data_IF_654232310894
#
_entry.id   IF_654232310894
#
_cell.length_a   1.000
_cell.length_b   1.000
_cell.length_c   1.000
_cell.angle_alpha   90.00
_cell.angle_beta   90.00
_cell.angle_gamma   90.00
#
_symmetry.space_group_name_H-M   'P 1'
#
loop_
_entity.id
_entity.type
_entity.pdbx_description
1 polymer ?
#
# COMPACT_ATOMS: atom_id res chain seq x y z
N UNK A 1 1.28 -9.36 17.75
CA UNK A 1 0.24 -8.85 16.61
C UNK A 1 0.04 -10.68 16.33
N UNK A 2 -0.87 -10.55 15.68
CA UNK A 2 -1.78 -11.96 15.44
C UNK A 2 -0.97 -12.38 14.56
N UNK A 3 0.00 -12.39 13.65
CA UNK A 3 0.64 -13.06 12.91
C UNK A 3 1.76 -13.86 13.84
N UNK A 4 2.06 -12.74 14.85
CA UNK A 4 3.28 -13.44 15.66
C UNK A 4 2.69 -14.83 16.48
N UNK A 5 1.48 -14.39 17.06
CA UNK A 5 0.86 -15.28 17.77
C UNK A 5 0.58 -16.53 16.67
N UNK A 6 0.60 -16.50 15.64
CA UNK A 6 -0.14 -17.42 14.34
C UNK A 6 1.66 -18.27 14.22
N UNK A 7 2.47 -17.47 14.58
CA UNK A 7 4.10 -18.55 14.51
C UNK A 7 4.06 -19.34 15.71
N UNK A 8 3.67 -18.51 16.93
CA UNK A 8 4.20 -19.39 18.01
C UNK A 8 3.33 -20.31 18.19
N UNK A 9 2.09 -20.33 17.47
CA UNK A 9 1.23 -21.61 17.34
C UNK A 9 1.76 -22.90 16.37
N UNK A 10 2.48 -22.16 15.11
CA UNK A 10 2.74 -23.03 14.05
C UNK A 10 3.58 -24.03 14.50
N UNK A 11 4.48 -24.22 15.17
CA UNK A 11 5.44 -25.14 15.77
C UNK A 11 4.89 -26.26 17.15
N UNK A 12 3.15 -26.06 17.52
CA UNK A 12 2.31 -26.96 18.08
C UNK A 12 1.20 -27.49 17.73
N UNK A 13 1.03 -27.12 16.12
CA UNK A 13 0.20 -27.66 15.19
C UNK A 13 0.97 -28.92 14.77
N UNK A 14 0.29 -30.30 14.53
CA UNK A 14 0.39 -31.13 13.69
C UNK A 14 0.34 -31.03 11.95
N UNK A 15 -0.05 -30.25 11.89
CA UNK A 15 -0.52 -30.45 10.11
C UNK A 15 -0.14 -29.38 9.90
N UNK A 16 0.97 -28.26 10.43
CA UNK A 16 1.60 -27.43 9.30
C UNK A 16 2.77 -27.11 8.48
N UNK A 17 1.79 -26.83 7.65
CA UNK A 17 3.09 -27.27 6.09
C UNK A 17 4.46 -26.03 5.90
N UNK A 18 5.61 -26.22 5.45
CA UNK A 18 6.60 -25.08 5.80
C UNK A 18 5.90 -24.19 4.66
N UNK A 19 5.48 -24.08 3.92
CA UNK A 19 4.49 -23.39 2.90
C UNK A 19 3.71 -22.04 3.80
N UNK A 20 2.99 -22.53 4.86
CA UNK A 20 2.19 -21.85 5.68
C UNK A 20 3.32 -21.11 6.54
N UNK A 21 3.99 -21.24 6.84
CA UNK A 21 5.55 -20.45 7.64
C UNK A 21 5.89 -19.85 6.94
N UNK A 22 6.59 -19.85 5.92
CA UNK A 22 7.16 -18.78 4.51
C UNK A 22 5.65 -17.47 4.45
N UNK A 23 4.76 -18.18 4.42
CA UNK A 23 3.23 -17.15 4.26
C UNK A 23 3.30 -16.48 5.39
N UNK A 24 3.17 -17.22 6.47
CA UNK A 24 3.04 -16.14 7.73
C UNK A 24 4.41 -15.39 8.23
N UNK A 25 5.48 -15.55 7.54
CA UNK A 25 6.76 -15.22 7.71
C UNK A 25 7.01 -13.77 6.83
N UNK A 26 6.49 -13.94 5.72
CA UNK A 26 6.36 -13.18 4.50
C UNK A 26 5.27 -11.98 4.88
N UNK A 27 4.24 -12.08 5.62
CA UNK A 27 3.01 -11.28 5.81
C UNK A 27 3.75 -10.08 7.08
N UNK A 28 4.39 -11.21 7.79
CA UNK A 28 4.81 -10.42 8.86
C UNK A 28 6.25 -9.59 8.62
N UNK A 29 7.16 -9.98 7.76
CA UNK A 29 7.95 -9.45 7.18
C UNK A 29 7.85 -7.12 6.73
N UNK A 30 5.96 -7.58 5.90
CA UNK A 30 5.75 -6.51 5.20
C UNK A 30 5.00 -5.65 6.46
N UNK A 31 4.72 -6.34 7.41
CA UNK A 31 3.68 -5.53 8.43
C UNK A 31 4.96 -4.85 9.36
N UNK A 32 6.29 -5.36 9.85
CA UNK A 32 7.02 -4.82 10.47
C UNK A 32 7.89 -3.89 9.58
N UNK A 33 7.82 -3.94 8.48
CA UNK A 33 8.36 -2.44 7.73
C UNK A 33 7.79 -1.73 7.99
N UNK A 34 6.22 -1.47 7.25
CA UNK A 34 4.99 -0.66 7.66
C UNK A 34 5.22 0.30 9.03
N UNK A 35 5.45 -0.77 9.71
CA UNK A 35 5.68 0.17 11.00
C UNK A 35 7.05 0.32 11.79
N UNK A 36 8.04 0.72 10.75
CA UNK A 36 8.88 1.06 10.87
C UNK A 36 10.01 0.85 11.47
N UNK A 37 9.88 -0.82 11.76
CA UNK A 37 11.03 -1.46 12.69
C UNK A 37 11.81 -2.24 11.36
N UNK A 38 12.55 -1.43 10.78
CA UNK A 38 13.58 -1.75 9.84
C UNK A 38 14.41 -3.43 10.04
N UNK A 39 14.86 -3.18 10.87
CA UNK A 39 15.68 -4.17 11.90
C UNK A 39 15.12 -5.41 12.16
N UNK A 40 14.28 -5.61 12.42
CA UNK A 40 13.22 -6.77 12.90
C UNK A 40 12.56 -7.34 11.83
N UNK A 41 12.05 -6.52 10.59
CA UNK A 41 11.98 -6.60 9.33
C UNK A 41 13.01 -7.34 8.36
N UNK A 42 14.43 -7.57 8.58
CA UNK A 42 15.23 -7.53 7.81
C UNK A 42 15.66 -9.04 8.44
N UNK A 43 15.88 -9.65 9.81
CA UNK A 43 15.53 -10.42 10.92
C UNK A 43 14.66 -11.50 10.54
N UNK A 44 13.14 -11.44 9.95
CA UNK A 44 12.27 -12.03 9.60
C UNK A 44 12.64 -12.59 8.13
N UNK A 45 13.18 -11.67 6.90
CA UNK A 45 13.60 -11.69 6.13
C UNK A 45 14.81 -12.89 5.78
N UNK A 46 15.43 -13.01 6.80
CA UNK A 46 16.46 -13.79 7.17
C UNK A 46 16.32 -15.18 7.39
N UNK A 47 15.12 -15.19 8.18
CA UNK A 47 14.89 -16.23 8.59
C UNK A 47 13.85 -17.26 7.67
N UNK A 48 13.20 -16.18 6.37
CA UNK A 48 12.87 -17.17 5.38
C UNK A 48 13.35 -17.89 4.58
N UNK A 49 15.20 -16.55 4.28
CA UNK A 49 16.30 -17.35 3.35
C UNK A 49 16.77 -18.72 3.83
N UNK A 50 16.88 -18.97 5.46
CA UNK A 50 17.19 -19.98 6.40
C UNK A 50 16.58 -21.14 5.89
N UNK A 51 14.97 -21.13 5.65
CA UNK A 51 14.26 -22.06 5.36
C UNK A 51 14.06 -21.96 3.89
N UNK A 52 14.01 -21.35 2.98
CA UNK A 52 13.82 -21.26 1.12
C UNK A 52 14.85 -20.20 0.95
N UNK A 53 16.45 -20.80 0.65
CA UNK A 53 17.59 -20.10 -0.24
C UNK A 53 16.79 -19.90 -1.11
N UNK A 54 15.77 -19.51 -2.07
CA UNK A 54 15.44 -19.69 -3.23
C UNK A 54 14.31 -18.32 -3.07
N UNK A 55 13.93 -17.81 -1.94
CA UNK A 55 12.68 -16.83 -1.89
C UNK A 55 13.33 -15.36 -2.62
N UNK A 56 12.69 -15.31 -3.81
CA UNK A 56 12.59 -14.01 -4.64
C UNK A 56 12.49 -13.09 -3.91
N UNK A 57 11.66 -13.11 -3.29
CA UNK A 57 10.60 -11.68 -2.28
C UNK A 57 11.72 -11.62 -1.29
N UNK A 58 11.85 -12.09 -0.55
CA UNK A 58 13.07 -12.10 0.74
C UNK A 58 14.58 -11.74 0.41
N UNK A 59 14.74 -12.27 -0.65
CA UNK A 59 16.43 -11.74 -0.89
C UNK A 59 16.13 -10.02 -1.26
N UNK A 60 14.86 -10.06 -2.08
CA UNK A 60 14.91 -8.25 -2.67
C UNK A 60 14.71 -7.32 -0.87
N UNK A 61 14.53 -7.92 -0.17
CA UNK A 61 13.93 -7.49 1.01
C UNK A 61 15.20 -7.18 2.33
N UNK A 62 15.69 -8.12 2.34
CA UNK A 62 17.10 -8.16 2.87
C UNK A 62 17.82 -7.00 2.43
N UNK A 63 18.68 -7.28 0.60
CA UNK A 63 19.17 -5.98 -0.02
C UNK A 63 18.47 -4.60 0.31
N UNK A 64 17.48 -4.76 0.46
CA UNK A 64 16.71 -3.12 0.48
C UNK A 64 16.81 -3.20 2.44
N UNK A 65 16.53 -3.25 2.80
CA UNK A 65 16.68 -3.47 4.35
C UNK A 65 18.33 -2.71 4.81
N UNK A 66 19.37 -4.05 4.31
CA UNK A 66 20.84 -3.88 4.86
C UNK A 66 21.07 -2.63 3.89
N UNK A 67 20.57 -1.88 3.00
CA UNK A 67 20.74 -0.42 2.21
C UNK A 67 19.80 0.83 2.92
N UNK A 68 19.16 0.67 3.72
CA UNK A 68 17.77 1.76 4.32
C UNK A 68 18.88 2.08 5.55
N UNK A 69 19.28 0.58 6.54
CA UNK A 69 20.09 0.60 7.82
C UNK A 69 21.37 1.57 7.23
N UNK A 70 22.41 0.75 5.97
CA UNK A 70 23.56 1.65 6.43
C UNK A 70 23.58 3.13 5.71
N UNK A 71 22.13 3.88 5.06
CA UNK A 71 21.80 5.05 4.68
C UNK A 71 21.80 5.71 6.14
N UNK A 72 21.05 5.09 6.77
CA UNK A 72 20.83 5.78 8.19
C UNK A 72 21.86 5.84 9.01
N UNK A 73 22.94 4.47 9.02
CA UNK A 73 24.05 4.58 9.82
C UNK A 73 24.84 5.91 9.67
N UNK A 74 24.99 5.80 8.08
CA UNK A 74 26.29 6.61 7.58
C UNK A 74 25.27 8.52 7.89
N UNK A 75 23.68 8.78 7.84
CA UNK A 75 23.49 9.98 8.06
C UNK A 75 23.88 10.22 9.80
N UNK A 76 23.62 9.34 10.10
CA UNK A 76 23.75 9.35 12.27
C UNK A 76 25.48 10.07 12.16
N UNK A 77 26.36 9.26 11.49
CA UNK A 77 27.38 9.88 11.25
C UNK A 77 27.85 10.89 10.83
N UNK A 78 27.52 11.36 9.64
CA UNK A 78 27.86 12.43 9.41
C UNK A 78 27.42 13.68 10.44
N UNK A 79 25.74 13.32 10.78
CA UNK A 79 25.43 14.19 11.89
C UNK A 79 25.97 14.33 13.33
N UNK A 80 27.00 13.61 13.76
CA UNK A 80 27.68 13.22 14.68
C UNK A 80 28.92 14.30 14.52
N UNK A 81 29.55 14.59 13.01
CA UNK A 81 30.91 14.95 13.14
C UNK A 81 29.98 16.42 13.03
N UNK A 82 29.48 16.91 12.73
CA UNK A 82 29.00 18.29 12.30
C UNK A 82 28.95 19.03 13.70
N UNK A 83 28.27 18.02 14.67
CA UNK A 83 28.02 18.61 15.97
C UNK A 83 29.67 19.25 16.96
N UNK A 84 30.30 18.44 16.98
CA UNK A 84 31.71 18.87 17.17
C UNK A 84 32.95 20.00 16.59
N UNK A 85 32.27 20.61 15.67
CA UNK A 85 32.40 21.94 14.98
C UNK A 85 31.95 22.90 14.97
N UNK A 86 32.13 23.43 16.64
CA UNK A 86 32.03 25.05 16.79
C UNK A 86 33.48 25.82 16.55
N UNK A 87 33.91 26.62 15.45
CA UNK A 87 34.36 27.37 15.73
C UNK A 87 35.49 27.80 14.20
N UNK A 88 34.67 28.84 13.46
CA UNK A 88 35.00 29.60 12.69
C UNK A 88 36.09 29.24 11.07
N UNK A 89 36.33 29.83 9.95
CA UNK A 89 36.86 30.24 8.73
C UNK A 89 36.63 29.72 7.75
N UNK A 90 36.31 29.64 7.33
CA UNK A 90 35.99 29.88 5.25
C UNK A 90 37.06 28.83 4.41
N UNK A 91 36.36 27.91 3.50
CA UNK A 91 36.82 27.70 1.82
C UNK A 91 36.82 25.83 1.90
N UNK A 92 36.69 25.68 0.59
CA UNK A 92 37.16 24.74 0.37
C UNK A 92 37.29 23.36 0.67
N UNK A 93 36.99 22.05 0.69
CA UNK A 93 37.38 20.62 0.49
C UNK A 93 36.00 20.67 -0.47
N UNK A 94 36.46 19.89 -1.40
CA UNK A 94 35.35 18.98 -2.38
C UNK A 94 36.93 17.94 -2.47
N UNK A 95 35.68 16.95 -2.87
CA UNK A 95 35.75 15.40 -3.18
C UNK A 95 36.12 14.38 -2.00
N UNK A 96 35.38 13.74 -1.69
CA UNK A 96 35.69 12.28 -2.23
C UNK A 96 34.79 11.27 -1.41
N UNK A 97 33.67 10.72 -2.81
CA UNK A 97 33.03 9.77 -2.50
C UNK A 97 32.50 8.95 -3.79
N UNK A 98 34.04 8.36 -4.69
CA UNK A 98 33.45 7.57 -6.09
C UNK A 98 32.87 5.68 -5.31
N UNK A 99 31.80 5.78 -6.01
CA UNK A 99 31.71 4.72 -6.55
C UNK A 99 31.63 3.27 -5.85
N UNK A 100 30.42 3.14 -5.46
CA UNK A 100 30.18 1.70 -5.10
C UNK A 100 29.11 1.91 -6.27
N UNK A 101 29.17 1.27 -7.38
CA UNK A 101 28.01 1.11 -8.67
C UNK A 101 26.56 0.21 -7.81
N UNK A 102 26.00 0.62 -7.51
CA UNK A 102 24.67 -0.41 -7.42
C UNK A 102 24.47 -0.55 -8.87
N UNK A 103 24.97 -1.66 -9.74
CA UNK A 103 24.20 -1.85 -11.14
C UNK A 103 22.71 -2.22 -10.58
N UNK A 104 22.20 -1.40 -10.25
CA UNK A 104 20.72 -1.73 -10.61
C UNK A 104 20.51 -2.73 -11.94
N UNK A 105 19.90 -3.73 -11.96
CA UNK A 105 19.75 -4.19 -13.32
C UNK A 105 18.39 -4.14 -13.81
N UNK A 106 19.11 -3.28 -14.97
CA UNK A 106 18.51 -2.59 -15.49
C UNK A 106 17.07 -3.64 -16.07
N UNK A 107 15.72 -3.89 -15.39
CA UNK A 107 14.85 -4.50 -15.77
C UNK A 107 14.13 -3.81 -16.69
N UNK A 108 14.73 -3.42 -18.13
CA UNK A 108 14.63 -2.84 -19.38
C UNK A 108 14.74 -4.36 -20.24
N UNK A 109 14.38 -5.22 -19.86
CA UNK A 109 13.55 -6.28 -20.54
C UNK A 109 12.45 -5.31 -21.27
N UNK A 110 12.71 -4.49 -22.29
CA UNK A 110 11.43 -4.06 -23.43
C UNK A 110 10.72 -5.62 -23.75
N UNK A 111 10.62 -6.68 -23.58
CA UNK A 111 10.04 -7.63 -24.08
C UNK A 111 9.06 -8.26 -22.77
N UNK A 112 9.54 -7.98 -21.74
CA UNK A 112 8.86 -8.41 -20.00
C UNK A 112 7.83 -7.68 -19.81
N UNK A 113 6.53 -8.11 -20.39
CA UNK A 113 5.71 -7.15 -20.41
C UNK A 113 4.82 -8.18 -19.49
N UNK A 114 4.90 -7.23 -18.12
CA UNK A 114 4.09 -8.01 -16.75
C UNK A 114 2.63 -7.35 -17.00
N UNK A 115 1.98 -8.54 -17.82
CA UNK A 115 0.33 -8.82 -18.07
C UNK A 115 -0.63 -8.14 -17.05
N UNK A 116 -0.14 -7.62 -15.71
CA UNK A 116 -1.31 -7.34 -15.13
C UNK A 116 -2.75 -7.16 -15.29
N UNK A 117 -3.24 -7.68 -15.82
CA UNK A 117 -4.66 -8.07 -16.31
C UNK A 117 -5.10 -8.26 -14.81
N UNK A 118 -6.32 -7.88 -14.88
CA UNK A 118 -7.08 -7.92 -13.32
C UNK A 118 -7.69 -9.59 -14.24
N UNK A 119 -7.69 -10.59 -12.73
CA UNK A 119 -8.48 -11.97 -13.19
C UNK A 119 -10.14 -11.32 -13.01
N UNK A 120 -10.78 -11.39 -13.91
CA UNK A 120 -11.90 -11.33 -13.59
C UNK A 120 -12.84 -11.84 -14.76
N UNK A 121 -14.33 -12.58 -14.53
CA UNK A 121 -14.93 -13.66 -15.68
C UNK A 121 -16.19 -11.99 -16.22
N UNK A 122 -16.60 -12.02 -17.48
CA UNK A 122 -17.08 -11.91 -18.28
C UNK A 122 -18.21 -10.52 -17.70
N UNK A 123 -18.60 -11.42 -16.77
CA UNK A 123 -19.36 -10.76 -15.63
C UNK A 123 -19.06 -9.78 -14.84
N UNK A 124 -17.94 -9.64 -14.21
CA UNK A 124 -17.21 -8.77 -13.44
C UNK A 124 -16.93 -7.86 -14.24
N UNK A 125 -16.24 -7.97 -15.49
CA UNK A 125 -15.55 -6.53 -16.23
C UNK A 125 -16.81 -5.68 -16.04
N UNK A 126 -17.74 -6.15 -16.60
CA UNK A 126 -19.10 -5.24 -16.66
C UNK A 126 -19.58 -4.56 -15.46
N UNK A 127 -19.56 -5.08 -14.96
CA UNK A 127 -19.42 -4.20 -13.28
C UNK A 127 -19.19 -3.28 -12.96
N UNK A 128 -17.38 -3.99 -13.50
CA UNK A 128 -16.40 -3.06 -12.65
C UNK A 128 -16.18 -1.81 -13.73
N UNK A 129 -16.56 -2.19 -14.84
CA UNK A 129 -16.70 -0.87 -15.97
C UNK A 129 -17.66 -0.33 -15.67
N UNK A 130 -18.80 -0.33 -15.37
CA UNK A 130 -19.38 0.71 -14.76
C UNK A 130 -19.22 1.27 -13.61
N UNK A 131 -18.84 0.79 -12.44
CA UNK A 131 -18.10 1.58 -11.54
C UNK A 131 -17.03 1.95 -11.67
N UNK A 132 -16.14 1.90 -12.40
CA UNK A 132 -15.25 2.72 -13.30
C UNK A 132 -15.49 4.09 -13.80
N UNK A 133 -16.81 3.55 -14.87
CA UNK A 133 -17.25 4.82 -15.02
C UNK A 133 -18.48 5.81 -14.07
N UNK A 134 -18.80 5.57 -12.84
CA UNK A 134 -18.89 5.96 -11.98
C UNK A 134 -18.17 6.61 -10.88
N UNK A 135 -16.94 6.34 -10.80
CA UNK A 135 -15.59 6.93 -9.99
C UNK A 135 -15.52 7.85 -11.08
N UNK A 136 -14.98 7.83 -12.13
CA UNK A 136 -14.50 9.10 -13.35
C UNK A 136 -15.66 10.12 -13.34
N UNK A 137 -16.62 10.24 -12.33
CA UNK A 137 -18.09 11.49 -12.54
C UNK A 137 -18.74 11.33 -13.93
N UNK A 138 -18.69 9.96 -14.94
CA UNK A 138 -19.36 10.01 -15.69
C UNK A 138 -20.85 9.94 -15.95
N UNK A 139 -21.30 9.71 -14.87
CA UNK A 139 -22.75 9.27 -14.65
C UNK A 139 -23.74 10.82 -15.07
N UNK A 140 -23.10 11.80 -15.35
CA UNK A 140 -23.93 12.93 -15.91
C UNK A 140 -23.56 12.63 -17.87
N UNK A 141 -23.11 11.87 -17.99
CA UNK A 141 -23.54 10.79 -19.69
C UNK A 141 -24.79 10.06 -19.53
N UNK A 142 -25.10 9.40 -18.28
CA UNK A 142 -26.73 8.71 -18.37
C UNK A 142 -27.88 9.17 -19.47
N UNK A 143 -28.51 8.57 -20.40
CA UNK A 143 -29.62 8.81 -21.01
C UNK A 143 -30.43 9.65 -20.30
N UNK A 144 -31.07 10.81 -20.53
CA UNK A 144 -32.43 11.09 -19.79
C UNK A 144 -33.16 9.92 -19.00
N UNK A 145 -33.62 9.43 -19.84
CA UNK A 145 -35.01 8.14 -19.69
C UNK A 145 -33.82 7.31 -18.50
N UNK A 146 -32.59 6.98 -18.22
CA UNK A 146 -31.74 6.13 -17.60
C UNK A 146 -32.35 7.53 -16.30
N UNK A 147 -31.61 8.45 -16.28
CA UNK A 147 -31.71 9.17 -14.99
C UNK A 147 -32.75 9.49 -14.50
N UNK A 148 -34.18 9.42 -15.34
CA UNK A 148 -35.44 9.59 -14.51
C UNK A 148 -35.88 8.44 -13.71
N UNK A 149 -34.78 7.22 -14.42
CA UNK A 149 -35.60 5.67 -13.54
C UNK A 149 -34.81 5.75 -12.21
N UNK A 150 -33.51 6.78 -12.08
CA UNK A 150 -32.81 6.34 -10.71
C UNK A 150 -33.49 7.42 -9.26
N UNK A 151 -33.33 6.12 -8.42
CA UNK A 151 -34.17 7.07 -7.25
C UNK A 151 -33.30 7.49 -6.06
N UNK A 152 -33.49 8.65 -5.29
CA UNK A 152 -33.11 8.54 -4.62
C UNK A 152 -34.24 8.12 -3.44
N UNK A 153 -33.19 8.19 -2.12
CA UNK A 153 -34.17 7.63 -1.05
C UNK A 153 -33.41 8.32 0.46
N UNK A 154 -34.32 8.49 1.74
CA UNK A 154 -33.35 8.66 2.56
C UNK A 154 -33.16 7.04 3.55
N UNK A 155 -32.14 6.67 3.73
CA UNK A 155 -32.31 5.65 4.48
C UNK A 155 -31.48 5.36 6.08
N UNK A 156 -32.22 5.05 7.06
CA UNK A 156 -32.27 5.14 8.47
C UNK A 156 -31.42 3.33 8.68
N UNK A 157 -31.99 2.70 8.04
CA UNK A 157 -32.10 1.12 8.59
C UNK A 157 -32.21 1.22 9.51
N UNK A 158 -33.14 1.21 10.60
CA UNK A 158 -33.52 1.54 11.96
C UNK A 158 -32.46 1.40 12.91
N UNK A 159 -31.43 2.61 12.57
CA UNK A 159 -30.31 2.67 13.31
C UNK A 159 -30.57 4.38 14.23
N UNK A 160 -30.38 4.11 15.19
CA UNK A 160 -30.81 5.45 16.34
C UNK A 160 -30.22 6.66 15.64
N UNK A 161 -28.85 6.73 15.41
CA UNK A 161 -28.82 8.02 14.98
C UNK A 161 -28.96 8.44 13.63
N UNK A 162 -29.30 7.29 12.38
CA UNK A 162 -30.05 7.91 10.77
C UNK A 162 -31.41 7.61 11.24
N UNK A 163 -32.56 7.60 12.42
CA UNK A 163 -33.27 7.79 12.49
C UNK A 163 -33.53 9.26 12.30
N UNK A 164 -32.85 9.91 13.49
CA UNK A 164 -33.01 11.83 13.34
C UNK A 164 -32.57 12.34 12.10
N UNK A 165 -31.07 11.80 11.98
CA UNK A 165 -30.30 12.42 10.47
C UNK A 165 -30.19 11.25 9.26
N UNK A 166 -31.38 10.86 8.32
CA UNK A 166 -30.78 10.07 7.52
C UNK A 166 -30.13 9.98 6.49
N UNK A 167 -29.36 9.27 6.23
CA UNK A 167 -28.55 9.15 4.84
C UNK A 167 -29.14 9.74 3.62
N UNK A 168 -28.54 10.21 2.95
CA UNK A 168 -29.28 10.28 1.65
C UNK A 168 -28.42 9.07 0.63
N UNK A 169 -29.20 8.49 -0.18
CA UNK A 169 -29.08 7.39 -0.69
C UNK A 169 -29.29 7.04 -2.38
N UNK A 170 -28.41 7.39 -3.50
CA UNK A 170 -29.10 7.59 -4.87
C UNK A 170 -28.56 6.11 -5.32
N UNK A 171 -29.56 5.56 -5.72
CA UNK A 171 -29.34 4.63 -7.05
C UNK A 171 -28.52 5.04 -7.68
N UNK A 172 -27.56 4.77 -8.20
CA UNK A 172 -26.69 4.55 -9.74
C UNK A 172 -26.59 3.64 -10.83
N UNK A 173 -26.75 2.36 -10.33
CA UNK A 173 -26.97 1.40 -10.94
C UNK A 173 -28.10 0.38 -10.95
N UNK A 174 -28.88 -0.39 -11.35
CA UNK A 174 -29.73 -1.68 -11.63
C UNK A 174 -28.96 -3.10 -11.01
N UNK A 175 -28.22 -2.96 -12.60
CA UNK A 175 -27.58 -4.66 -11.84
C UNK A 175 -25.64 -4.31 -12.33
N UNK A 176 -25.02 -4.61 -11.98
CA UNK A 176 -25.41 -4.70 -10.08
C UNK A 176 -25.47 -3.50 -9.88
N UNK A 177 -26.37 -3.69 -8.42
CA UNK A 177 -27.04 -2.55 -7.86
C UNK A 177 -25.56 -1.36 -6.84
N UNK A 178 -25.69 -0.65 -7.64
CA UNK A 178 -24.63 0.44 -7.33
C UNK A 178 -25.09 1.76 -6.49
N UNK A 179 -24.86 1.95 -5.34
CA UNK A 179 -25.56 3.28 -4.77
C UNK A 179 -24.60 4.00 -4.31
N UNK A 180 -24.94 5.79 -4.42
CA UNK A 180 -24.27 6.44 -3.82
C UNK A 180 -24.28 7.12 -3.21
N UNK A 181 -23.80 7.47 -1.72
CA UNK A 181 -24.42 7.93 -0.68
C UNK A 181 -23.49 9.78 -0.69
N UNK A 182 -24.76 10.50 -0.23
CA UNK A 182 -24.40 12.20 -0.32
C UNK A 182 -24.30 12.42 0.84
N UNK A 183 -23.19 13.77 0.95
CA UNK A 183 -22.82 13.95 2.59
C UNK A 183 -22.82 13.72 3.53
N UNK A 184 -21.94 12.13 3.23
CA UNK A 184 -21.15 11.69 4.43
C UNK A 184 -20.02 12.25 5.31
N UNK A 185 -19.39 12.49 4.34
CA UNK A 185 -18.20 13.32 4.46
C UNK A 185 -18.11 14.86 4.18
N UNK A 186 -17.66 15.65 5.67
CA UNK A 186 -17.53 17.25 5.18
C UNK A 186 -16.31 17.63 4.61
N UNK A 187 -16.36 18.43 3.80
CA UNK A 187 -15.74 19.50 2.76
C UNK A 187 -14.27 19.10 3.23
N UNK A 188 -13.96 19.79 5.15
CA UNK A 188 -13.14 19.71 5.32
C UNK A 188 -12.28 18.29 5.98
N UNK A 189 -12.74 17.47 5.77
CA UNK A 189 -12.54 15.78 6.42
C UNK A 189 -12.21 15.33 4.72
N UNK A 190 -12.94 15.72 4.20
CA UNK A 190 -12.35 14.75 2.57
C UNK A 190 -11.10 15.66 2.19
N UNK A 191 -10.87 16.84 2.46
CA UNK A 191 -9.16 17.68 2.13
C UNK A 191 -8.57 16.54 3.43
N UNK A 192 -8.55 16.48 4.46
CA UNK A 192 -7.31 15.99 5.11
C UNK A 192 -7.30 14.15 4.91
N UNK A 193 -8.84 13.60 4.25
CA UNK A 193 -8.03 12.41 3.26
C UNK A 193 -7.62 12.32 2.23
N UNK A 194 -7.65 13.39 1.59
CA UNK A 194 -6.46 13.66 0.25
C UNK A 194 -5.07 14.24 0.76
N UNK A 195 -5.13 15.25 1.51
CA UNK A 195 -3.90 15.40 2.11
C UNK A 195 -3.07 13.53 2.85
N UNK A 196 -3.79 13.07 3.30
CA UNK A 196 -3.30 12.02 3.64
C UNK A 196 -3.17 10.89 3.09
N UNK A 197 -3.71 10.61 1.72
CA UNK A 197 -3.57 9.83 0.94
C UNK A 197 -2.51 9.87 -0.55
N UNK A 198 -2.82 11.31 -0.72
CA UNK A 198 -1.53 11.64 -1.87
C UNK A 198 -0.01 10.87 -1.67
N UNK A 199 0.53 11.46 -0.64
CA UNK A 199 1.89 10.86 -0.27
C UNK A 199 2.08 9.10 -0.84
N UNK A 200 0.97 8.48 -0.29
CA UNK A 200 0.88 7.01 -0.93
C UNK A 200 0.75 6.56 -2.15
N UNK A 201 -0.14 7.35 -2.92
CA UNK A 201 -0.40 7.59 -4.41
C UNK A 201 0.10 7.86 -5.20
N UNK A 202 1.60 9.02 -5.10
CA UNK A 202 2.23 8.91 -6.28
C UNK A 202 3.13 7.94 -6.04
N UNK A 203 3.56 7.17 -5.04
CA UNK A 203 4.57 6.03 -5.43
C UNK A 203 3.95 4.47 -5.99
N UNK A 204 3.02 5.32 -6.61
CA UNK A 204 2.31 4.52 -7.58
C UNK A 204 2.45 4.51 -8.94
N UNK A 205 3.12 5.83 -9.79
CA UNK A 205 3.02 5.87 -10.79
C UNK A 205 4.41 5.36 -11.13
N UNK A 206 4.70 3.91 -12.46
CA UNK A 206 5.51 3.72 -12.84
C UNK A 206 5.64 4.58 -14.05
#
# INVERSE_FOLDING_TARGET
>A
MWLQEALDRIDQENNTTLISKINILNNLVNATFQQGNIEHALVLAEEILSIDPGHVEAKKNKIHYESLINKHTLMAEEQEKVDFKTTDDTDSIGNSLKQSSIQYVSMNNKNFQVKNQRPGTNLELKSRQALEEICRQQHAQLSKKRQATLFCRYRHNNHPYLILIPVKEEKVLDEPAVFLFHDVVSDSDIEKIKALAVPRVRKRTT
#
